data_IF_124303428946
#
_entry.id   IF_124303428946
#
_cell.length_a   1.000
_cell.length_b   1.000
_cell.length_c   1.000
_cell.angle_alpha   90.00
_cell.angle_beta   90.00
_cell.angle_gamma   90.00
#
_symmetry.space_group_name_H-M   'P 1'
#
loop_
_entity.id
_entity.type
_entity.pdbx_description
1 polymer ?
#
# COMPACT_ATOMS: atom_id res chain seq x y z
N UNK A 1 7.45 15.32 -9.84
CA UNK A 1 6.22 15.94 -9.56
C UNK A 1 5.95 16.90 -10.53
N UNK A 2 6.35 18.23 -10.04
CA UNK A 2 6.23 19.27 -11.08
C UNK A 2 6.32 19.08 -12.73
N UNK A 3 7.23 18.23 -12.40
CA UNK A 3 7.50 17.39 -14.54
C UNK A 3 5.96 17.24 -15.08
N UNK A 4 5.30 16.24 -14.06
CA UNK A 4 3.75 15.93 -15.09
C UNK A 4 2.95 17.14 -14.99
N UNK A 5 2.75 18.17 -14.36
CA UNK A 5 1.84 19.38 -14.33
C UNK A 5 2.88 19.95 -15.32
N UNK A 6 4.37 20.50 -16.14
CA UNK A 6 4.59 20.78 -17.30
C UNK A 6 3.94 20.03 -18.20
N UNK A 7 3.89 18.70 -18.25
CA UNK A 7 3.33 17.54 -19.33
C UNK A 7 2.09 18.39 -19.62
N UNK A 8 1.24 18.38 -18.65
CA UNK A 8 0.07 18.63 -19.15
C UNK A 8 -0.13 19.97 -19.30
N UNK A 9 0.83 21.52 -19.14
CA UNK A 9 0.62 22.37 -19.50
C UNK A 9 1.10 22.81 -20.95
N UNK A 10 2.13 21.90 -21.32
CA UNK A 10 2.23 21.48 -22.95
C UNK A 10 1.45 21.00 -23.44
N UNK A 11 0.23 20.38 -23.39
CA UNK A 11 -0.74 19.60 -23.52
C UNK A 11 -1.93 20.42 -23.87
N UNK A 12 -1.77 21.70 -23.15
CA UNK A 12 -2.97 22.49 -23.19
C UNK A 12 -2.60 23.53 -23.76
N UNK A 13 -1.21 23.71 -23.87
CA UNK A 13 -0.80 24.75 -25.53
C UNK A 13 -0.89 23.98 -26.29
N UNK A 14 -0.20 22.90 -26.53
CA UNK A 14 -0.99 22.15 -27.72
C UNK A 14 -2.30 21.95 -28.46
N UNK A 15 -3.78 21.68 -27.44
CA UNK A 15 -4.52 21.94 -27.89
C UNK A 15 -5.78 23.10 -28.37
N UNK A 16 -4.70 24.27 -27.65
CA UNK A 16 -5.08 25.63 -27.97
C UNK A 16 -4.41 26.31 -29.11
N UNK A 17 -3.09 25.63 -29.84
CA UNK A 17 -2.43 25.50 -30.84
C UNK A 17 -3.42 25.32 -31.79
N UNK A 18 -3.53 23.98 -31.81
CA UNK A 18 -4.65 23.12 -32.83
C UNK A 18 -5.67 23.19 -32.73
N UNK A 19 -6.35 24.47 -32.17
CA UNK A 19 -8.02 24.34 -32.03
C UNK A 19 -8.44 23.89 -33.09
N UNK A 20 -8.29 24.85 -34.23
CA UNK A 20 -9.08 24.42 -35.15
C UNK A 20 -8.98 22.80 -36.19
N UNK A 21 -7.91 22.31 -36.32
CA UNK A 21 -7.45 21.23 -36.32
C UNK A 21 -8.76 20.06 -35.79
N UNK A 22 -8.74 20.38 -34.59
CA UNK A 22 -9.38 19.12 -33.41
C UNK A 22 -10.65 19.59 -33.71
N UNK A 23 -11.33 21.01 -33.97
CA UNK A 23 -12.55 21.48 -33.93
C UNK A 23 -13.20 20.69 -35.80
N UNK A 24 -12.59 21.04 -36.83
CA UNK A 24 -12.94 20.05 -38.10
C UNK A 24 -13.23 18.60 -37.76
N UNK A 25 -11.71 18.32 -36.92
CA UNK A 25 -12.06 16.83 -36.38
C UNK A 25 -12.96 16.21 -35.93
N UNK A 26 -13.56 16.88 -34.63
CA UNK A 26 -14.93 16.60 -34.30
C UNK A 26 -16.01 16.92 -34.85
N UNK A 27 -15.93 17.92 -35.91
CA UNK A 27 -17.25 18.35 -37.17
C UNK A 27 -17.37 16.46 -37.59
N UNK A 28 -16.45 16.70 -38.14
CA UNK A 28 -15.74 15.51 -39.28
C UNK A 28 -16.49 13.94 -38.20
N UNK A 29 -16.13 13.69 -37.28
CA UNK A 29 -16.78 13.19 -36.44
C UNK A 29 -18.15 12.63 -36.17
N UNK A 30 -18.69 13.72 -36.16
CA UNK A 30 -20.28 14.12 -35.81
C UNK A 30 -20.76 13.75 -37.69
N UNK A 31 -20.18 13.90 -38.52
CA UNK A 31 -20.96 14.00 -39.76
C UNK A 31 -21.07 12.59 -40.08
N UNK A 32 -19.79 11.71 -39.42
CA UNK A 32 -19.76 10.12 -39.52
C UNK A 32 -20.73 9.55 -38.94
N UNK A 33 -21.46 10.29 -37.65
CA UNK A 33 -22.22 9.50 -36.64
C UNK A 33 -23.31 10.10 -37.11
N UNK A 34 -23.95 10.63 -38.44
CA UNK A 34 -25.04 11.54 -38.62
C UNK A 34 -26.04 12.25 -37.20
N UNK A 35 -25.00 12.86 -36.92
CA UNK A 35 -25.67 14.07 -35.95
C UNK A 35 -26.15 14.96 -36.41
N UNK A 36 -27.24 15.95 -36.21
CA UNK A 36 -28.34 16.53 -36.62
C UNK A 36 -27.83 17.81 -36.30
N UNK A 37 -26.92 18.43 -35.04
CA UNK A 37 -26.12 19.58 -34.72
C UNK A 37 -24.98 19.17 -34.64
N UNK A 38 -23.99 19.22 -35.84
CA UNK A 38 -22.67 19.01 -36.12
C UNK A 38 -21.56 19.71 -35.79
N UNK A 39 -21.88 21.47 -35.51
CA UNK A 39 -21.03 21.89 -35.16
C UNK A 39 -21.34 22.68 -33.21
N UNK A 40 -22.46 22.70 -33.18
CA UNK A 40 -22.48 22.36 -31.91
C UNK A 40 -22.26 21.54 -31.03
N UNK A 41 -22.01 20.04 -31.36
CA UNK A 41 -21.33 18.41 -30.96
C UNK A 41 -19.99 19.30 -30.68
N UNK A 42 -19.43 19.63 -32.15
CA UNK A 42 -17.62 20.10 -32.10
C UNK A 42 -17.22 20.88 -30.71
N UNK A 43 -17.74 21.92 -31.46
CA UNK A 43 -17.36 22.72 -29.78
C UNK A 43 -17.97 22.69 -28.45
N UNK A 44 -18.85 21.76 -27.94
CA UNK A 44 -19.14 21.27 -26.82
C UNK A 44 -17.63 20.05 -26.84
N UNK A 45 -17.65 18.85 -27.17
CA UNK A 45 -16.93 18.47 -27.21
C UNK A 45 -15.13 19.11 -27.15
N UNK A 46 -14.81 20.11 -27.76
CA UNK A 46 -13.66 20.26 -27.77
C UNK A 46 -13.55 21.20 -26.20
N UNK A 47 -14.87 21.59 -25.78
CA UNK A 47 -14.60 22.06 -24.55
C UNK A 47 -14.51 21.18 -23.22
N UNK A 48 -15.32 20.27 -23.73
CA UNK A 48 -15.27 19.25 -22.53
C UNK A 48 -14.15 18.64 -22.75
N UNK A 49 -13.20 18.69 -23.69
CA UNK A 49 -11.48 18.23 -24.05
C UNK A 49 -10.76 19.21 -23.35
N UNK A 50 -10.69 20.35 -23.35
CA UNK A 50 -10.52 21.43 -23.07
C UNK A 50 -10.86 21.46 -21.20
N UNK A 51 -11.96 21.61 -20.73
CA UNK A 51 -12.00 21.20 -19.20
C UNK A 51 -11.42 20.56 -18.24
N UNK A 52 -11.52 19.17 -18.93
CA UNK A 52 -10.71 18.17 -18.75
C UNK A 52 -8.99 18.06 -18.34
N UNK A 53 -8.52 19.04 -19.98
CA UNK A 53 -7.39 18.93 -19.77
C UNK A 53 -6.92 20.23 -18.37
N UNK A 54 -7.53 20.94 -18.24
CA UNK A 54 -7.51 22.52 -17.24
C UNK A 54 -7.32 21.79 -15.80
N UNK A 55 -9.04 21.62 -15.47
CA UNK A 55 -8.69 19.87 -14.13
C UNK A 55 -7.75 19.72 -14.35
N UNK A 56 -7.34 18.61 -14.68
CA UNK A 56 -6.26 17.41 -14.72
C UNK A 56 -4.91 18.08 -14.48
N UNK A 57 -4.37 19.21 -14.98
CA UNK A 57 -3.40 20.01 -14.74
C UNK A 57 -3.18 20.98 -13.59
N UNK A 58 -4.84 21.27 -13.26
CA UNK A 58 -4.47 21.69 -11.51
C UNK A 58 -4.87 20.84 -10.79
N UNK A 59 -5.44 19.86 -11.08
CA UNK A 59 -4.84 18.46 -10.23
C UNK A 59 -3.32 18.28 -10.20
N UNK A 60 -2.19 17.85 -10.97
CA UNK A 60 -1.29 17.71 -10.89
C UNK A 60 0.01 18.88 -9.98
N UNK A 61 -1.05 20.21 -10.16
CA UNK A 61 -0.19 21.45 -9.41
C UNK A 61 -0.61 21.31 -8.02
N UNK A 62 -1.36 20.86 -7.76
CA UNK A 62 -2.18 20.74 -6.04
C UNK A 62 -1.46 19.41 -5.61
N UNK A 63 -1.27 18.22 -6.33
CA UNK A 63 -0.66 17.03 -6.04
C UNK A 63 1.44 17.81 -5.84
N UNK A 64 1.82 18.66 -6.50
CA UNK A 64 3.15 19.18 -6.47
C UNK A 64 3.64 19.98 -5.63
N UNK A 65 2.29 20.80 -5.48
CA UNK A 65 3.00 21.63 -4.74
C UNK A 65 2.85 20.88 -3.23
N UNK A 66 1.60 19.93 -2.77
CA UNK A 66 1.63 19.14 -1.48
C UNK A 66 2.65 17.97 -1.12
N UNK A 67 3.07 17.57 -2.06
CA UNK A 67 4.04 16.65 -2.20
C UNK A 67 5.51 17.65 -1.89
N UNK A 68 5.99 19.35 -2.25
CA UNK A 68 6.76 19.85 -2.11
C UNK A 68 7.06 20.52 -0.24
N UNK A 69 4.89 20.19 0.14
CA UNK A 69 5.16 20.51 1.63
C UNK A 69 5.15 19.61 2.29
N UNK A 70 5.07 18.36 2.02
CA UNK A 70 5.24 17.25 2.99
C UNK A 70 6.79 16.76 2.77
N UNK A 71 7.51 17.30 1.84
CA UNK A 71 9.15 16.55 1.44
C UNK A 71 9.94 17.89 2.31
N UNK A 72 9.59 19.07 2.35
CA UNK A 72 10.00 20.38 3.62
C UNK A 72 9.69 19.98 4.64
N UNK A 73 8.25 19.44 5.02
CA UNK A 73 8.32 18.84 6.39
C UNK A 73 9.12 17.76 6.97
N UNK A 74 9.23 16.43 6.11
CA UNK A 74 10.29 15.63 5.86
C UNK A 74 11.83 16.20 6.09
N UNK A 75 12.29 16.47 5.43
CA UNK A 75 13.73 17.40 5.74
C UNK A 75 13.63 18.07 6.82
N UNK A 76 13.01 18.44 7.39
CA UNK A 76 13.00 19.58 9.18
C UNK A 76 13.07 18.10 9.71
N UNK A 77 12.48 17.08 9.76
CA UNK A 77 12.34 16.15 10.87
C UNK A 77 13.44 15.01 10.71
N UNK A 78 14.47 15.65 9.57
CA UNK A 78 15.59 14.56 9.04
C UNK A 78 15.18 12.89 9.12
N UNK A 79 13.27 12.63 8.59
CA UNK A 79 13.28 11.22 8.12
C UNK A 79 12.27 12.09 7.32
N UNK A 80 12.78 10.71 5.74
CA UNK A 80 11.61 10.86 5.19
C UNK A 80 10.37 9.24 5.48
N UNK A 81 10.32 9.63 6.89
CA UNK A 81 8.85 8.36 6.94
C UNK A 81 7.86 9.65 7.13
N UNK A 82 7.68 10.72 7.40
CA UNK A 82 6.77 11.56 6.68
C UNK A 82 6.54 12.22 5.57
N UNK A 83 7.03 11.30 4.66
CA UNK A 83 6.31 11.76 3.24
C UNK A 83 5.48 10.79 2.54
N UNK A 84 4.95 11.72 1.78
CA UNK A 84 3.51 11.48 2.13
C UNK A 84 3.33 10.31 1.43
N UNK A 85 2.71 8.92 1.38
CA UNK A 85 1.91 7.89 0.71
C UNK A 85 1.12 8.08 -0.20
N UNK A 86 0.41 8.99 0.13
CA UNK A 86 -0.96 9.73 -0.46
C UNK A 86 -0.26 9.79 -1.62
N UNK A 87 0.47 10.81 -2.01
CA UNK A 87 0.79 11.43 -3.15
C UNK A 87 1.71 10.54 -4.36
N UNK A 88 2.31 9.26 -3.58
CA UNK A 88 3.38 8.34 -3.96
C UNK A 88 2.07 7.58 -5.25
N UNK A 89 0.78 7.00 -4.01
CA UNK A 89 -0.27 6.14 -4.26
C UNK A 89 -1.05 6.79 -5.74
N UNK A 90 -1.62 8.13 -5.32
CA UNK A 90 -2.18 8.41 -6.33
C UNK A 90 -1.48 8.68 -7.40
N UNK A 91 -0.48 9.38 -7.57
CA UNK A 91 0.01 9.32 -8.87
C UNK A 91 0.04 8.07 -9.31
N UNK A 92 0.42 6.86 -8.83
CA UNK A 92 0.76 5.67 -9.54
C UNK A 92 -0.66 5.43 -10.28
N UNK A 93 -1.92 5.54 -9.31
CA UNK A 93 -3.30 5.06 -10.03
C UNK A 93 -3.07 6.23 -11.38
N UNK A 94 -2.82 7.76 -11.16
CA UNK A 94 -3.63 8.36 -12.31
C UNK A 94 -2.47 8.10 -13.43
N UNK A 95 -1.21 7.46 -13.41
CA UNK A 95 -0.86 6.81 -14.76
C UNK A 95 -0.83 5.73 -15.02
N UNK A 96 -1.72 4.97 -14.42
CA UNK A 96 -2.19 3.36 -15.07
C UNK A 96 -3.56 3.76 -15.41
N UNK A 97 -4.84 4.87 -14.66
CA UNK A 97 -5.69 5.16 -15.07
C UNK A 97 -5.63 6.14 -16.78
N UNK A 98 -4.36 6.44 -16.95
CA UNK A 98 -3.95 7.36 -17.82
C UNK A 98 -3.51 6.19 -19.30
N UNK A 99 -3.08 4.86 -19.12
CA UNK A 99 -2.81 3.94 -19.65
C UNK A 99 -4.00 3.56 -20.50
N UNK A 100 -4.74 2.74 -18.69
CA UNK A 100 -5.81 2.30 -19.11
C UNK A 100 -6.90 3.33 -20.45
N UNK A 101 -7.05 4.05 -20.28
CA UNK A 101 -8.06 5.02 -21.09
C UNK A 101 -7.15 5.17 -22.71
N UNK A 102 -5.87 5.32 -22.80
CA UNK A 102 -4.88 5.07 -23.92
C UNK A 102 -5.53 3.85 -24.80
N UNK A 103 -5.35 2.19 -24.29
CA UNK A 103 -5.93 1.32 -24.54
C UNK A 103 -7.46 1.60 -24.74
N UNK A 104 -8.25 2.23 -24.11
CA UNK A 104 -9.92 2.45 -24.09
C UNK A 104 -9.90 2.63 -25.33
N UNK A 105 -9.27 4.21 -25.42
CA UNK A 105 -9.38 4.91 -26.78
C UNK A 105 -9.09 4.61 -28.09
N UNK A 106 -8.28 3.88 -28.00
CA UNK A 106 -7.40 2.97 -29.20
C UNK A 106 -7.96 1.44 -29.59
N UNK A 107 -8.60 1.14 -28.81
CA UNK A 107 -9.60 -0.50 -28.90
C UNK A 107 -10.89 -0.28 -28.82
N UNK A 108 -11.81 0.71 -28.34
CA UNK A 108 -13.21 0.48 -28.80
C UNK A 108 -13.74 1.13 -30.13
N UNK A 109 -14.35 0.32 -30.75
CA UNK A 109 -14.99 0.61 -32.21
C UNK A 109 -16.21 1.93 -31.94
N UNK A 110 -17.10 1.84 -30.72
CA UNK A 110 -18.12 2.39 -30.38
C UNK A 110 -17.76 3.74 -29.90
N UNK A 111 -16.66 3.88 -29.48
CA UNK A 111 -16.33 5.42 -29.35
C UNK A 111 -15.59 5.80 -30.28
N UNK A 112 -15.65 5.46 -31.87
CA UNK A 112 -15.03 5.45 -33.17
C UNK A 112 -14.04 4.58 -32.86
N UNK A 113 -13.25 3.62 -33.73
CA UNK A 113 -11.73 3.35 -34.37
C UNK A 113 -11.08 4.10 -34.82
N UNK A 114 -10.48 4.78 -33.87
CA UNK A 114 -9.23 5.94 -34.39
C UNK A 114 -8.46 5.25 -35.03
N UNK A 115 -8.54 4.01 -35.37
CA UNK A 115 -7.86 3.29 -36.35
C UNK A 115 -7.92 3.24 -37.99
N UNK A 116 -9.23 4.16 -37.95
CA UNK A 116 -9.76 4.99 -39.47
C UNK A 116 -9.53 6.68 -39.33
N UNK A 117 -8.96 7.29 -37.89
CA UNK A 117 -9.34 8.42 -38.22
C UNK A 117 -8.83 9.33 -38.39
N UNK A 118 -9.52 10.73 -38.79
CA UNK A 118 -9.13 12.14 -38.95
C UNK A 118 -8.71 13.36 -37.92
N UNK A 119 -8.64 12.45 -37.21
CA UNK A 119 -7.77 13.16 -35.82
C UNK A 119 -6.13 13.15 -35.40
N UNK A 120 -5.45 12.70 -36.62
CA UNK A 120 -3.94 12.20 -36.00
C UNK A 120 -3.50 13.02 -35.36
N UNK A 121 -3.65 13.98 -34.42
CA UNK A 121 -2.86 15.28 -34.02
C UNK A 121 -3.22 15.07 -32.36
N UNK A 122 -4.50 14.79 -32.14
CA UNK A 122 -5.34 14.29 -31.01
C UNK A 122 -4.35 13.47 -30.19
N UNK A 123 -4.62 12.29 -31.11
CA UNK A 123 -3.92 11.12 -30.65
C UNK A 123 -2.36 11.14 -30.36
N UNK A 124 -1.61 11.62 -31.36
CA UNK A 124 -0.20 11.96 -30.88
C UNK A 124 -0.05 12.37 -29.40
N UNK A 125 -0.94 13.87 -29.63
CA UNK A 125 -0.56 14.45 -28.16
C UNK A 125 -0.68 13.33 -27.33
N UNK A 126 -1.78 12.51 -27.30
CA UNK A 126 -2.42 11.56 -26.21
C UNK A 126 -1.21 10.76 -25.99
N UNK A 127 -1.16 10.10 -26.71
CA UNK A 127 0.42 9.33 -26.77
C UNK A 127 1.40 9.72 -26.14
N UNK A 128 1.75 10.93 -26.60
CA UNK A 128 3.50 11.49 -25.92
C UNK A 128 3.21 11.94 -24.15
N UNK A 129 1.72 12.33 -24.17
CA UNK A 129 1.48 12.62 -22.81
C UNK A 129 1.50 11.69 -21.83
N UNK A 130 0.84 10.00 -22.14
CA UNK A 130 1.12 9.01 -21.56
C UNK A 130 2.35 8.65 -21.42
N UNK A 131 3.08 8.69 -22.89
CA UNK A 131 5.05 8.14 -22.65
C UNK A 131 5.80 8.96 -21.32
N UNK A 132 5.17 10.07 -21.66
CA UNK A 132 5.70 11.26 -20.82
C UNK A 132 5.38 11.26 -19.69
N UNK A 133 4.34 10.79 -19.24
CA UNK A 133 3.65 10.29 -17.31
C UNK A 133 4.50 9.25 -17.00
N UNK A 134 4.71 7.77 -17.87
CA UNK A 134 5.48 6.72 -17.65
C UNK A 134 6.63 6.88 -17.24
N UNK A 135 6.94 7.80 -18.31
CA UNK A 135 8.83 8.41 -17.88
C UNK A 135 9.21 8.61 -16.57
N UNK A 136 7.82 9.87 -16.55
CA UNK A 136 8.42 10.15 -15.29
C UNK A 136 8.13 9.39 -13.96
N UNK A 137 6.97 8.78 -14.12
CA UNK A 137 6.64 7.40 -13.05
C UNK A 137 8.08 6.82 -12.90
N UNK A 138 8.73 6.48 -13.71
CA UNK A 138 9.96 5.64 -13.48
C UNK A 138 10.88 6.18 -12.56
N UNK A 139 11.15 7.11 -13.23
CA UNK A 139 12.26 8.36 -12.67
C UNK A 139 12.26 8.63 -11.42
N UNK A 140 10.68 8.89 -11.03
CA UNK A 140 10.71 9.85 -9.68
C UNK A 140 9.81 8.76 -8.70
N UNK A 141 8.95 8.03 -8.97
CA UNK A 141 7.81 7.24 -8.19
C UNK A 141 8.51 6.10 -7.31
N UNK A 142 9.82 5.48 -8.48
CA UNK A 142 10.23 4.17 -7.88
C UNK A 142 11.48 4.78 -6.74
N UNK A 143 11.50 5.64 -6.83
CA UNK A 143 13.40 5.89 -6.08
C UNK A 143 12.84 6.56 -4.44
N UNK A 144 11.83 7.30 -4.84
CA UNK A 144 11.40 8.08 -3.95
C UNK A 144 10.14 6.94 -3.02
N UNK A 145 9.47 5.99 -3.64
CA UNK A 145 9.11 5.13 -2.94
C UNK A 145 10.34 4.21 -1.76
N UNK A 146 11.07 3.73 -2.41
CA UNK A 146 12.13 2.88 -1.94
C UNK A 146 12.68 3.60 -0.86
N UNK A 147 13.05 5.10 -0.91
CA UNK A 147 13.75 5.73 0.02
C UNK A 147 12.28 5.75 1.33
N UNK A 148 11.14 5.96 1.26
CA UNK A 148 10.29 5.79 1.69
C UNK A 148 10.53 4.75 2.67
N UNK A 149 10.29 3.49 1.80
CA UNK A 149 10.32 2.14 2.56
C UNK A 149 11.16 2.17 3.41
N UNK A 150 12.61 2.12 3.14
CA UNK A 150 13.66 1.90 3.70
C UNK A 150 13.39 2.95 5.06
N UNK A 151 13.11 3.72 5.68
CA UNK A 151 12.95 4.48 6.35
C UNK A 151 11.71 3.90 7.46
N UNK A 152 10.71 3.49 6.85
CA UNK A 152 9.42 2.71 7.67
C UNK A 152 10.29 1.68 8.37
N UNK A 153 10.94 0.99 7.16
CA UNK A 153 11.41 -0.46 7.64
C UNK A 153 12.66 -0.17 8.94
N UNK A 154 13.36 0.82 8.55
CA UNK A 154 13.90 0.98 9.87
C UNK A 154 13.51 1.86 11.04
N UNK A 155 12.50 2.10 11.28
CA UNK A 155 11.30 2.74 12.14
C UNK A 155 10.98 1.47 12.69
N UNK A 156 9.96 0.55 12.00
CA UNK A 156 9.85 -0.22 12.33
C UNK A 156 10.35 -1.90 12.78
N UNK A 157 12.30 -1.69 12.67
CA UNK A 157 12.89 -2.59 13.26
C UNK A 157 13.37 -1.60 14.21
N UNK A 158 13.63 -0.46 14.57
CA UNK A 158 14.05 -0.12 15.92
C UNK A 158 12.90 -0.10 16.92
N UNK A 159 11.14 -0.46 16.45
CA UNK A 159 10.13 -0.15 17.45
C UNK A 159 10.17 -1.96 17.63
N UNK A 160 10.65 -2.69 16.84
CA UNK A 160 10.71 -4.50 17.27
C UNK A 160 11.98 -4.56 18.31
N UNK A 161 13.18 -3.46 17.75
CA UNK A 161 13.99 -4.03 19.22
C UNK A 161 13.70 -3.48 20.11
N UNK A 162 13.35 -2.21 20.79
CA UNK A 162 12.72 -2.08 21.86
C UNK A 162 11.64 -2.83 22.54
N UNK A 163 11.09 -3.29 21.59
CA UNK A 163 10.02 -4.65 22.14
C UNK A 163 10.60 -5.67 22.68
N UNK A 164 11.75 -5.87 22.05
CA UNK A 164 12.79 -7.38 22.53
C UNK A 164 13.09 -6.92 23.70
N UNK A 165 13.36 -6.36 24.05
CA UNK A 165 14.50 -5.53 24.82
C UNK A 165 13.16 -5.42 26.43
N UNK A 166 12.48 -4.80 25.76
CA UNK A 166 11.31 -4.49 27.09
C UNK A 166 10.59 -6.05 27.19
N UNK A 167 10.55 -7.08 27.09
CA UNK A 167 10.20 -8.19 27.27
C UNK A 167 11.61 -9.32 27.61
N UNK A 168 12.85 -8.83 27.35
CA UNK A 168 13.98 -9.42 27.82
C UNK A 168 14.22 -9.20 28.77
N UNK A 169 14.10 -7.36 29.46
CA UNK A 169 14.11 -7.42 30.99
C UNK A 169 12.65 -7.68 31.58
N UNK A 170 11.69 -8.05 30.68
CA UNK A 170 10.47 -8.84 31.61
C UNK A 170 10.87 -10.43 32.33
N UNK A 171 11.54 -10.98 31.56
CA UNK A 171 12.31 -12.52 31.29
C UNK A 171 13.39 -12.93 32.51
N UNK A 172 13.55 -12.05 33.36
CA UNK A 172 14.42 -12.41 34.33
C UNK A 172 13.79 -12.85 35.54
N UNK A 173 12.43 -13.27 35.63
CA UNK A 173 11.90 -13.91 35.85
C UNK A 173 12.15 -15.86 35.88
N UNK A 174 12.73 -16.52 36.81
CA UNK A 174 12.55 -17.88 36.10
C UNK A 174 11.93 -18.94 36.11
N UNK A 175 9.93 -18.14 36.04
CA UNK A 175 9.49 -18.87 36.06
C UNK A 175 8.28 -18.10 34.54
N UNK A 176 9.13 -17.12 33.78
CA UNK A 176 8.39 -16.17 32.95
C UNK A 176 8.30 -17.05 31.07
N UNK A 177 7.20 -17.15 31.07
CA UNK A 177 6.22 -17.13 29.83
C UNK A 177 7.62 -17.20 28.67
N UNK A 178 7.93 -18.26 27.80
CA UNK A 178 8.86 -18.38 26.90
C UNK A 178 8.51 -17.27 25.33
N UNK A 179 8.40 -16.26 25.63
CA UNK A 179 7.68 -15.43 24.75
C UNK A 179 8.60 -15.50 22.82
N UNK A 180 9.75 -15.89 23.20
CA UNK A 180 10.95 -16.22 21.96
C UNK A 180 10.53 -17.39 21.28
N UNK A 181 9.43 -18.89 22.27
CA UNK A 181 8.90 -19.12 21.35
C UNK A 181 7.57 -18.84 20.44
N UNK A 182 6.83 -17.68 21.13
CA UNK A 182 5.79 -17.29 21.15
C UNK A 182 6.14 -16.50 19.41
N UNK A 183 7.06 -15.32 19.75
CA UNK A 183 7.28 -14.84 18.53
C UNK A 183 7.66 -15.46 17.26
N UNK A 184 8.70 -16.55 17.39
CA UNK A 184 9.01 -17.27 16.26
C UNK A 184 8.08 -17.80 16.09
N UNK A 185 6.94 -18.30 16.42
CA UNK A 185 5.64 -18.76 15.69
C UNK A 185 4.65 -17.87 15.09
N UNK A 186 4.82 -16.43 15.73
CA UNK A 186 3.63 -15.66 14.77
C UNK A 186 4.55 -15.36 13.42
N UNK A 187 6.16 -14.92 13.78
CA UNK A 187 6.70 -14.42 12.74
C UNK A 187 7.25 -15.37 11.42
N UNK A 188 7.30 -16.68 11.67
CA UNK A 188 7.27 -17.90 11.06
C UNK A 188 5.85 -17.77 9.80
N UNK A 189 4.99 -17.26 10.15
CA UNK A 189 4.30 -17.23 8.77
C UNK A 189 4.29 -15.79 8.15
N UNK A 190 5.26 -14.97 8.11
CA UNK A 190 5.34 -14.05 7.09
C UNK A 190 7.35 -14.36 6.94
N UNK A 191 7.50 -15.44 6.83
CA UNK A 191 9.02 -16.03 6.26
C UNK A 191 9.06 -14.91 4.50
N UNK A 192 9.88 -13.77 4.98
CA UNK A 192 10.83 -13.14 3.80
C UNK A 192 11.62 -14.66 3.14
N UNK A 193 12.00 -14.95 2.47
CA UNK A 193 12.83 -15.98 2.04
C UNK A 193 14.49 -15.82 2.31
N UNK A 194 14.94 -14.88 3.20
CA UNK A 194 16.27 -14.86 2.85
C UNK A 194 17.11 -15.05 4.49
N UNK A 195 15.94 -15.68 5.22
CA UNK A 195 16.53 -16.05 6.71
C UNK A 195 16.12 -17.61 7.14
N UNK A 196 17.24 -18.23 6.21
CA UNK A 196 17.66 -19.34 7.20
C UNK A 196 18.45 -19.33 8.01
N UNK A 197 17.88 -19.46 9.65
CA UNK A 197 18.76 -19.92 10.56
C UNK A 197 18.98 -21.31 10.08
N UNK A 198 20.22 -22.14 10.47
CA UNK A 198 21.01 -23.20 10.57
C UNK A 198 20.43 -22.99 12.49
N UNK A 199 19.54 -24.68 12.11
CA UNK A 199 20.04 -25.51 13.69
C UNK A 199 19.14 -26.68 13.36
N UNK A 200 19.73 -27.52 12.15
CA UNK A 200 18.84 -28.53 12.78
C UNK A 200 20.31 -29.30 13.62
N UNK A 201 19.53 -30.65 14.27
CA UNK A 201 19.69 -31.30 15.42
C UNK A 201 19.04 -31.54 16.60
N UNK A 202 18.33 -32.70 17.13
CA UNK A 202 18.39 -34.24 17.02
C UNK A 202 17.63 -34.85 18.39
N UNK A 203 17.43 -36.04 17.77
CA UNK A 203 16.87 -37.11 19.22
C UNK A 203 15.05 -37.18 19.48
N UNK A 204 14.96 -38.06 19.24
CA UNK A 204 15.07 -39.25 19.10
C UNK A 204 13.74 -40.27 19.83
N UNK A 205 13.16 -40.89 18.75
CA UNK A 205 12.14 -42.25 19.20
C UNK A 205 12.78 -43.22 19.94
N UNK A 206 12.09 -43.38 20.91
CA UNK A 206 11.74 -44.91 21.55
C UNK A 206 10.81 -45.08 22.27
N UNK A 207 9.94 -46.35 22.12
CA UNK A 207 8.69 -46.49 23.73
C UNK A 207 9.29 -47.65 24.35
N UNK A 208 8.63 -47.53 25.69
CA UNK A 208 8.10 -48.66 26.30
C UNK A 208 7.65 -48.43 27.65
N UNK A 209 6.50 -49.18 27.82
CA UNK A 209 6.32 -49.48 29.41
C UNK A 209 5.50 -48.51 30.63
N UNK A 210 4.37 -49.37 31.12
CA UNK A 210 4.27 -48.08 31.97
C UNK A 210 4.05 -48.45 33.86
N UNK A 211 3.91 -47.63 34.70
CA UNK A 211 3.79 -48.17 35.71
C UNK A 211 2.75 -47.00 36.62
N UNK A 212 1.58 -47.07 37.48
CA UNK A 212 0.84 -46.46 37.89
C UNK A 212 1.50 -45.56 39.33
N UNK A 213 1.20 -44.65 38.98
CA UNK A 213 1.67 -43.54 40.13
C UNK A 213 0.11 -42.38 40.33
N UNK A 214 -0.97 -42.84 41.36
CA UNK A 214 -1.77 -41.78 42.30
C UNK A 214 -1.92 -40.40 41.52
N UNK A 215 -3.16 -40.01 41.45
CA UNK A 215 -4.05 -39.00 41.34
C UNK A 215 -3.60 -37.79 41.96
N UNK A 216 -2.40 -37.24 41.27
CA UNK A 216 -2.33 -35.76 41.75
C UNK A 216 -2.96 -34.92 40.61
N UNK A 217 -3.85 -33.85 41.56
CA UNK A 217 -4.78 -32.61 40.61
C UNK A 217 -3.59 -32.30 39.30
N UNK A 218 -3.61 -32.90 38.06
CA UNK A 218 -2.72 -32.19 37.08
C UNK A 218 -3.81 -30.95 36.84
N UNK A 219 -3.29 -30.07 36.61
CA UNK A 219 -3.55 -28.46 36.14
C UNK A 219 -3.50 -28.86 34.61
N UNK A 220 -4.21 -28.75 33.67
CA UNK A 220 -4.10 -28.89 32.78
C UNK A 220 -3.20 -28.66 32.01
N UNK A 221 -2.12 -28.79 30.87
CA UNK A 221 -1.30 -27.98 30.20
C UNK A 221 -1.80 -26.35 29.37
N UNK A 222 -2.90 -26.56 29.17
CA UNK A 222 -3.83 -25.26 29.37
C UNK A 222 -3.83 -23.93 30.51
N UNK A 223 -4.17 -24.60 31.49
CA UNK A 223 -4.20 -23.70 32.80
C UNK A 223 -2.73 -23.16 33.46
N UNK A 224 -1.71 -23.96 33.21
CA UNK A 224 -0.14 -23.35 33.09
C UNK A 224 0.09 -22.85 32.28
N UNK A 225 -0.60 -21.99 31.42
CA UNK A 225 0.10 -21.86 30.21
C UNK A 225 -0.85 -20.46 30.30
N UNK A 226 -2.06 -20.30 30.45
CA UNK A 226 -2.93 -19.51 31.01
C UNK A 226 -2.18 -18.87 32.29
N UNK A 227 -2.09 -19.68 33.49
CA UNK A 227 -1.46 -18.55 34.58
C UNK A 227 0.06 -18.22 34.53
N UNK A 228 0.91 -18.43 33.28
CA UNK A 228 1.62 -17.68 32.85
C UNK A 228 2.05 -16.26 31.93
N UNK A 229 0.43 -16.55 31.41
CA UNK A 229 -0.27 -15.28 30.81
C UNK A 229 -0.51 -14.13 32.23
N UNK A 230 -1.37 -14.57 32.64
CA UNK A 230 -1.58 -13.61 33.85
C UNK A 230 -0.60 -13.17 34.67
N UNK A 231 0.65 -13.91 34.81
CA UNK A 231 1.82 -13.28 35.70
C UNK A 231 1.94 -12.10 35.06
N UNK A 232 2.12 -11.47 33.73
CA UNK A 232 2.65 -10.57 32.96
C UNK A 232 1.34 -9.17 33.49
N UNK A 233 2.48 -8.31 33.55
CA UNK A 233 2.18 -6.84 33.30
C UNK A 233 0.52 -6.57 32.16
N UNK A 234 -0.21 -5.83 32.46
CA UNK A 234 -1.24 -6.07 32.07
C UNK A 234 -1.27 -5.13 30.66
N UNK A 235 -0.30 -3.98 30.44
CA UNK A 235 0.53 -3.46 29.79
C UNK A 235 1.13 -4.68 28.26
N UNK A 236 1.65 -5.58 28.91
CA UNK A 236 2.21 -6.69 28.04
C UNK A 236 1.55 -7.35 27.32
N UNK A 237 0.15 -7.75 28.22
CA UNK A 237 -0.94 -8.76 27.55
C UNK A 237 -1.56 -7.85 26.76
N UNK A 238 -1.88 -6.36 26.68
CA UNK A 238 -2.36 -5.57 25.59
C UNK A 238 -1.62 -5.61 24.62
N UNK A 239 -0.18 -5.31 25.04
CA UNK A 239 0.48 -5.79 23.51
C UNK A 239 0.70 -7.08 22.73
N UNK A 240 0.41 -8.16 23.44
CA UNK A 240 0.41 -9.16 22.70
C UNK A 240 -1.04 -9.11 22.10
N UNK A 241 -2.39 -9.16 22.80
CA UNK A 241 -3.18 -8.66 22.19
C UNK A 241 -3.51 -8.01 20.85
N UNK A 242 -2.44 -7.09 20.79
CA UNK A 242 -2.58 -6.08 19.64
C UNK A 242 -1.63 -6.56 18.68
N UNK A 243 -0.56 -7.46 18.75
CA UNK A 243 -0.35 -8.41 17.56
C UNK A 243 -0.80 -9.11 17.27
N UNK A 244 -1.92 -9.63 17.87
CA UNK A 244 -2.85 -11.02 17.43
C UNK A 244 -3.96 -10.25 16.79
N UNK A 245 -4.05 -9.13 16.84
CA UNK A 245 -5.30 -8.25 16.41
C UNK A 245 -6.53 -8.86 16.79
N UNK A 246 -6.48 -9.06 18.59
CA UNK A 246 -8.00 -9.59 19.36
C UNK A 246 -8.34 -7.80 19.31
N UNK A 247 -9.47 -7.92 18.86
CA UNK A 247 -10.31 -6.92 18.77
C UNK A 247 -11.12 -6.24 19.93
N UNK A 248 -10.88 -4.97 20.28
CA UNK A 248 -11.61 -4.80 21.84
C UNK A 248 -10.84 -5.22 23.15
N UNK A 249 -9.63 -5.92 22.77
CA UNK A 249 -8.36 -5.84 23.79
C UNK A 249 -8.70 -5.09 24.99
N UNK A 250 -8.88 -3.63 24.63
CA UNK A 250 -8.47 -2.83 25.79
C UNK A 250 -9.62 -2.95 26.90
N UNK A 251 -11.33 -3.64 26.70
CA UNK A 251 -12.10 -3.39 27.87
C UNK A 251 -12.17 -4.79 28.02
N UNK A 252 -11.46 -5.74 28.37
CA UNK A 252 -11.23 -6.68 28.22
C UNK A 252 -10.27 -7.03 29.54
N UNK A 253 -11.38 -8.10 30.50
CA UNK A 253 -10.30 -8.05 32.46
C UNK A 253 -8.99 -9.19 31.73
N UNK A 254 -8.43 -9.15 32.47
CA UNK A 254 -7.22 -9.57 32.68
C UNK A 254 -6.91 -10.97 32.48
N UNK A 255 -8.21 -11.67 32.71
CA UNK A 255 -8.17 -13.49 32.67
C UNK A 255 -8.87 -13.60 31.36
N UNK A 256 -9.88 -12.81 30.56
CA UNK A 256 -10.26 -12.68 29.88
C UNK A 256 -9.20 -12.26 28.57
N UNK A 257 -9.06 -11.68 28.74
CA UNK A 257 -7.41 -11.28 27.92
C UNK A 257 -6.50 -12.70 27.37
N UNK A 258 -5.96 -12.95 28.63
CA UNK A 258 -4.85 -14.03 28.66
C UNK A 258 -5.22 -14.89 28.52
N UNK A 259 -6.77 -15.54 28.46
CA UNK A 259 -7.50 -17.16 27.29
C UNK A 259 -7.80 -16.61 26.59
N UNK A 260 -7.94 -15.20 25.71
CA UNK A 260 -8.27 -14.83 24.60
C UNK A 260 -6.84 -14.99 23.64
N UNK A 261 -5.70 -14.67 23.80
CA UNK A 261 -4.47 -14.66 23.96
C UNK A 261 -3.89 -16.11 23.58
N UNK A 262 -4.05 -17.10 24.51
CA UNK A 262 -4.06 -18.10 24.06
C UNK A 262 -4.56 -19.09 23.71
N UNK A 263 -6.12 -18.35 23.34
CA UNK A 263 -6.73 -19.54 22.34
C UNK A 263 -6.52 -19.22 20.91
N UNK A 264 -6.40 -18.04 20.64
CA UNK A 264 -5.41 -17.30 19.32
C UNK A 264 -4.28 -17.90 19.21
N UNK A 265 -3.33 -18.04 19.59
CA UNK A 265 -2.36 -18.79 19.54
C UNK A 265 -2.47 -20.34 19.50
N UNK A 266 -3.46 -21.15 19.99
CA UNK A 266 -3.28 -22.43 19.73
C UNK A 266 -4.61 -22.92 18.34
N UNK A 267 -5.41 -21.85 17.94
CA UNK A 267 -6.45 -22.14 16.74
C UNK A 267 -5.71 -21.95 15.37
N UNK A 268 -4.79 -21.82 15.11
CA UNK A 268 -3.95 -21.43 13.77
C UNK A 268 -3.14 -22.32 13.65
N UNK A 269 -3.49 -23.93 14.11
CA UNK A 269 -2.95 -25.07 12.94
C UNK A 269 -3.07 -25.04 12.03
#
# INVERSE_FOLDING_TARGET
MFSLFLVEAIQLLLLVVYKNDILLSFYKLAQQQNLSNQESFAIQSFNQQLGIQIFTALLYLGIAVYFAYTAFASRKLKSYYHLSSFVINTLAILIIVKVIMLVVFTTNSSVGPITGTEVPALIAIYVVSVVASVLVGLVFLRPVSLIKKSFVFARRRNEFMKMQEMFKNSQSNPNGFDLNAFFNHVNNQNKDPYMKSQDEQAYQDNPYTGQNYKAQNVKSEKDLKIEKLLSLPKEQLHEMAKILNIFGYEKLDKKELAEKIYNYTKDKK
#
